data_IF_648418795146
#
_entry.id   IF_648418795146
#
_cell.length_a   1.000
_cell.length_b   1.000
_cell.length_c   1.000
_cell.angle_alpha   90.00
_cell.angle_beta   90.00
_cell.angle_gamma   90.00
#
_symmetry.space_group_name_H-M   'P 1'
#
loop_
_entity.id
_entity.type
_entity.pdbx_description
1 polymer ?
#
# COMPACT_ATOMS: atom_id res chain seq x y z
N UNK A 1 1.49 10.33 -5.60
CA UNK A 1 0.85 9.67 -4.40
C UNK A 1 0.95 10.75 -3.87
N UNK A 2 0.58 12.10 -3.54
CA UNK A 2 0.47 13.56 -3.12
C UNK A 2 -0.90 14.34 -2.83
N UNK A 3 -1.96 14.28 -3.81
CA UNK A 3 -3.06 14.69 -3.52
C UNK A 3 -3.77 14.36 -2.86
N UNK A 4 -4.03 12.73 -3.14
CA UNK A 4 -4.66 11.81 -1.55
C UNK A 4 -4.21 12.31 -0.43
N UNK A 5 -2.83 12.62 -0.54
CA UNK A 5 -2.26 12.64 1.28
C UNK A 5 -3.31 14.48 1.72
N UNK A 6 -2.86 15.33 0.90
CA UNK A 6 -3.57 16.56 0.91
C UNK A 6 -4.72 16.63 1.27
N UNK A 7 -5.97 15.71 0.48
CA UNK A 7 -7.10 16.14 0.02
C UNK A 7 -7.68 14.87 0.80
N UNK A 8 -7.64 14.64 2.49
CA UNK A 8 -7.86 13.53 2.88
C UNK A 8 -9.67 13.25 2.48
N UNK A 9 -10.77 14.20 2.59
CA UNK A 9 -12.19 14.10 2.45
C UNK A 9 -12.20 13.81 1.17
N UNK A 10 -11.34 13.69 -0.22
CA UNK A 10 -11.71 12.84 -1.36
C UNK A 10 -12.11 11.37 -1.12
N UNK A 11 -11.33 10.78 -0.29
CA UNK A 11 -11.63 9.10 -0.20
C UNK A 11 -13.24 9.32 -0.02
N UNK A 12 -13.23 7.76 -0.54
CA UNK A 12 -14.88 7.32 0.14
C UNK A 12 -14.05 6.72 1.16
N UNK A 13 -15.85 7.50 2.37
CA UNK A 13 -15.76 6.90 3.89
C UNK A 13 -16.99 6.59 3.96
N UNK A 14 -17.49 5.18 4.49
CA UNK A 14 -18.12 5.05 5.00
C UNK A 14 -18.31 5.47 6.90
N UNK A 15 -19.92 5.65 7.01
CA UNK A 15 -20.52 6.12 8.59
C UNK A 15 -19.31 7.36 8.37
N UNK A 16 -19.45 8.55 7.78
CA UNK A 16 -18.11 9.18 8.12
C UNK A 16 -19.30 10.13 9.32
N UNK A 17 -18.59 10.57 10.47
CA UNK A 17 -19.58 11.48 11.91
C UNK A 17 -18.20 12.53 12.69
N UNK A 18 -18.44 13.29 13.30
CA UNK A 18 -17.76 14.54 13.88
C UNK A 18 -16.76 13.96 15.09
N UNK A 19 -17.29 12.60 15.13
CA UNK A 19 -16.63 12.21 16.34
C UNK A 19 -15.15 11.18 15.52
N UNK A 20 -15.79 10.56 14.38
CA UNK A 20 -14.96 9.81 13.76
C UNK A 20 -13.82 10.40 12.46
N UNK A 21 -13.99 11.48 12.15
CA UNK A 21 -13.45 12.69 10.90
C UNK A 21 -12.10 12.11 10.94
N UNK A 22 -11.37 12.54 11.95
CA UNK A 22 -10.31 12.56 12.48
C UNK A 22 -9.38 11.19 12.62
N UNK A 23 -10.12 10.28 12.95
CA UNK A 23 -9.72 8.79 13.37
C UNK A 23 -9.51 8.40 11.64
N UNK A 24 -10.38 8.46 11.11
CA UNK A 24 -10.54 8.00 9.82
C UNK A 24 -9.79 8.95 8.52
N UNK A 25 -9.43 9.84 8.68
CA UNK A 25 -8.53 10.64 7.66
C UNK A 25 -7.06 10.34 8.45
N UNK A 26 -7.28 10.37 8.95
CA UNK A 26 -5.51 9.47 9.75
C UNK A 26 -5.52 8.10 9.31
N UNK A 27 -6.16 6.94 9.53
CA UNK A 27 -6.22 5.90 9.18
C UNK A 27 -6.05 5.84 7.25
N UNK A 28 -6.55 6.77 6.44
CA UNK A 28 -6.75 6.62 4.85
C UNK A 28 -5.35 7.24 4.87
N UNK A 29 -4.69 8.38 5.43
CA UNK A 29 -2.87 8.98 5.03
C UNK A 29 -2.38 7.76 5.40
N UNK A 30 -2.64 7.35 6.44
CA UNK A 30 -1.70 6.14 6.73
C UNK A 30 -1.50 4.65 6.27
N UNK A 31 -2.55 4.54 5.31
CA UNK A 31 -2.60 3.45 4.48
C UNK A 31 -2.18 3.73 3.20
N UNK A 32 -2.24 5.35 2.41
CA UNK A 32 -1.43 5.83 1.87
C UNK A 32 0.42 5.47 2.03
N UNK A 33 0.40 6.00 2.74
CA UNK A 33 1.73 5.75 3.40
C UNK A 33 2.59 4.68 3.41
N UNK A 34 1.55 3.38 3.71
CA UNK A 34 2.05 2.21 3.42
C UNK A 34 2.04 1.45 2.59
N UNK A 35 0.83 1.54 1.75
CA UNK A 35 1.11 1.44 0.01
C UNK A 35 1.90 2.12 -0.58
N UNK A 36 2.86 3.01 -0.50
CA UNK A 36 3.72 3.82 -1.26
C UNK A 36 4.94 3.37 -0.38
N UNK A 37 4.86 2.83 0.85
CA UNK A 37 6.29 1.69 0.99
C UNK A 37 6.19 0.51 0.11
N UNK A 38 5.35 0.07 0.80
CA UNK A 38 5.28 -1.31 -0.15
C UNK A 38 5.96 -0.96 -1.43
N UNK A 39 5.27 -0.13 -2.45
CA UNK A 39 5.25 -0.40 -3.69
C UNK A 39 7.13 0.61 -4.18
N UNK A 40 7.92 1.13 -2.92
CA UNK A 40 8.69 1.76 -3.05
C UNK A 40 10.03 0.40 -2.96
N UNK A 41 9.80 -0.37 -1.84
CA UNK A 41 10.52 -1.58 -1.23
C UNK A 41 10.65 -2.50 -2.69
N UNK A 42 9.19 -2.86 -3.19
CA UNK A 42 9.22 -3.50 -4.47
C UNK A 42 9.87 -3.33 -5.53
N UNK A 43 9.82 -2.07 -6.00
CA UNK A 43 10.45 -1.40 -6.99
C UNK A 43 12.33 -1.40 -6.64
N UNK A 44 12.88 -1.38 -5.75
CA UNK A 44 13.89 -1.35 -5.25
C UNK A 44 14.67 -2.66 -5.25
N UNK A 45 13.89 -3.80 -4.66
CA UNK A 45 14.18 -5.55 -5.05
C UNK A 45 13.99 -5.71 -6.14
N UNK A 46 12.95 -5.27 -6.81
CA UNK A 46 13.19 -5.37 -8.50
C UNK A 46 14.24 -5.19 -9.15
N UNK A 47 14.47 -3.90 -9.08
CA UNK A 47 15.92 -2.98 -9.39
C UNK A 47 17.56 -3.71 -9.59
N UNK A 48 17.34 -4.36 -8.12
CA UNK A 48 18.05 -4.95 -7.66
C UNK A 48 18.17 -6.23 -8.64
N UNK A 49 17.27 -7.45 -8.35
CA UNK A 49 17.06 -8.19 -8.85
C UNK A 49 17.28 -8.36 -10.59
N UNK A 50 17.03 -7.63 -11.50
CA UNK A 50 17.14 -7.36 -12.86
C UNK A 50 18.58 -7.23 -12.97
N UNK A 51 19.20 -6.37 -12.51
CA UNK A 51 21.25 -6.39 -12.09
C UNK A 51 21.50 -7.79 -11.96
N UNK A 52 20.88 -8.69 -11.25
CA UNK A 52 21.90 -10.04 -10.61
C UNK A 52 21.10 -10.77 -12.06
N UNK A 53 19.82 -10.46 -12.98
CA UNK A 53 19.44 -11.30 -13.62
C UNK A 53 20.23 -10.80 -14.86
N UNK A 54 20.78 -9.92 -15.26
CA UNK A 54 21.19 -9.02 -16.74
C UNK A 54 22.57 -9.94 -16.29
N UNK A 55 23.61 -9.84 -14.75
CA UNK A 55 24.92 -10.68 -14.94
C UNK A 55 24.68 -11.78 -14.77
N UNK A 56 23.62 -12.95 -15.45
CA UNK A 56 23.84 -14.18 -15.24
C UNK A 56 23.49 -15.09 -14.18
N UNK A 57 24.09 -14.39 -13.20
CA UNK A 57 24.30 -14.79 -11.81
C UNK A 57 22.90 -15.42 -11.15
N UNK A 58 21.89 -15.23 -11.65
CA UNK A 58 20.23 -15.47 -10.94
C UNK A 58 19.37 -15.94 -11.94
N UNK A 59 18.28 -17.26 -12.02
CA UNK A 59 17.32 -17.36 -13.00
C UNK A 59 16.30 -16.04 -12.35
N UNK A 60 15.89 -15.15 -13.53
CA UNK A 60 15.60 -13.77 -13.57
C UNK A 60 13.99 -13.78 -13.07
N UNK A 61 13.59 -12.74 -13.04
CA UNK A 61 11.74 -12.52 -12.37
C UNK A 61 10.93 -13.58 -12.42
N UNK A 62 10.79 -14.41 -11.70
CA UNK A 62 9.56 -15.51 -11.35
C UNK A 62 8.50 -14.70 -11.30
N UNK A 63 6.90 -15.36 -11.48
CA UNK A 63 5.59 -15.05 -11.29
C UNK A 63 5.25 -15.22 -9.70
N UNK A 64 6.41 -15.54 -9.08
CA UNK A 64 6.35 -15.81 -7.48
C UNK A 64 5.87 -14.20 -6.57
N UNK A 65 7.21 -13.41 -6.92
CA UNK A 65 7.27 -12.51 -6.66
C UNK A 65 6.44 -11.14 -7.11
N UNK A 66 5.62 -11.68 -8.33
CA UNK A 66 4.29 -10.65 -8.77
C UNK A 66 3.49 -11.03 -7.72
N UNK A 67 2.98 -12.18 -7.53
CA UNK A 67 2.22 -13.27 -6.77
C UNK A 67 2.46 -12.73 -5.27
N UNK A 68 3.34 -12.55 -4.66
CA UNK A 68 3.61 -12.24 -3.11
C UNK A 68 3.13 -10.75 -3.01
N UNK A 69 3.83 -9.82 -4.06
CA UNK A 69 3.49 -8.76 -4.51
C UNK A 69 2.03 -8.55 -4.28
N UNK A 70 1.07 -8.80 -5.19
CA UNK A 70 -0.13 -8.81 -4.90
C UNK A 70 -0.80 -9.42 -3.62
N UNK A 71 -0.22 -10.67 -2.98
CA UNK A 71 -1.49 -10.72 -1.53
C UNK A 71 -0.26 -9.51 -0.54
N UNK A 72 0.56 -9.62 -0.67
CA UNK A 72 1.15 -7.97 0.39
C UNK A 72 -0.13 -7.14 0.35
N UNK A 73 0.14 -6.43 -1.04
CA UNK A 73 -1.10 -5.37 -1.29
C UNK A 73 -2.44 -5.31 -1.11
N UNK A 74 -3.07 -6.44 -1.47
CA UNK A 74 -4.53 -7.23 -0.93
C UNK A 74 -4.46 -6.94 0.50
N UNK A 75 -3.55 -7.47 1.29
CA UNK A 75 -3.33 -7.78 2.40
C UNK A 75 -3.85 -6.11 3.35
N UNK A 76 -3.15 -5.43 2.73
CA UNK A 76 -2.77 -4.05 3.70
C UNK A 76 -3.84 -3.31 3.56
N UNK A 77 -4.61 -3.56 2.04
CA UNK A 77 -5.86 -2.95 1.78
C UNK A 77 -7.27 -3.51 2.85
N UNK A 78 -6.91 -4.87 2.63
CA UNK A 78 -8.39 -5.31 3.54
C UNK A 78 -8.06 -5.37 5.00
N UNK A 79 -6.95 -5.20 5.55
CA UNK A 79 -6.51 -4.91 7.20
C UNK A 79 -6.92 -3.32 7.22
N UNK A 80 -6.45 -2.37 6.37
CA UNK A 80 -7.15 -1.23 6.83
C UNK A 80 -8.50 -0.99 5.96
N UNK A 81 -9.10 -1.13 5.72
CA UNK A 81 -10.61 -1.34 5.81
C UNK A 81 -11.16 -2.10 7.09
N UNK A 82 -10.65 -3.11 7.46
CA UNK A 82 -11.12 -3.42 8.80
C UNK A 82 -10.48 -2.53 9.59
N UNK A 83 -9.84 -2.02 9.67
CA UNK A 83 -8.87 -1.22 10.49
C UNK A 83 -10.06 0.29 10.85
N UNK A 84 -10.94 0.39 9.46
CA UNK A 84 -11.61 1.53 9.49
C UNK A 84 -12.82 1.10 9.66
N UNK A 85 -13.56 0.70 9.73
CA UNK A 85 -14.72 -0.12 10.39
C UNK A 85 -14.93 -0.01 11.53
N UNK A 86 -13.27 -0.18 12.57
CA UNK A 86 -13.69 -0.05 14.09
C UNK A 86 -13.42 1.43 14.63
N UNK A 87 -13.22 1.83 13.45
CA UNK A 87 -13.09 3.79 14.18
C UNK A 87 -14.26 4.19 13.99
N UNK A 88 -14.74 4.40 15.34
CA UNK A 88 -15.98 5.19 15.50
C UNK A 88 -16.54 6.35 15.70
#
# INVERSE_FOLDING_TARGET
>A
MTILEKFPHLYNYSNLTERNIEGQYKNARLMVHIIKAEITIFLAYNSWSWIYSILGTRVGFGIWELLIFIIVMIGTIVFMALRSARIK
#
